data_IF_744013830442
#
_entry.id   IF_744013830442
#
_cell.length_a   1.000
_cell.length_b   1.000
_cell.length_c   1.000
_cell.angle_alpha   90.00
_cell.angle_beta   90.00
_cell.angle_gamma   90.00
#
_symmetry.space_group_name_H-M   'P 1'
#
loop_
_entity.id
_entity.type
_entity.pdbx_description
1 polymer ?
#
# COMPACT_ATOMS: atom_id res chain seq x y z
N UNK A 1 10.91 16.71 10.06
CA UNK A 1 10.36 15.72 9.95
C UNK A 1 10.89 14.94 9.48
N UNK A 2 11.96 14.94 8.34
CA UNK A 2 13.07 13.68 7.87
C UNK A 2 14.33 13.76 9.12
N UNK A 3 14.51 15.15 9.78
CA UNK A 3 15.51 14.58 10.53
C UNK A 3 15.44 14.18 12.07
N UNK A 4 13.74 13.75 12.59
CA UNK A 4 13.24 12.85 13.78
C UNK A 4 13.56 11.40 12.99
N UNK A 5 13.15 10.95 12.34
CA UNK A 5 13.72 9.59 11.74
C UNK A 5 14.76 9.49 11.45
N UNK A 6 15.90 10.25 11.46
CA UNK A 6 17.14 10.29 11.50
C UNK A 6 17.80 9.57 13.11
N UNK A 7 18.33 8.51 13.08
CA UNK A 7 18.60 7.47 14.06
C UNK A 7 18.06 6.52 14.77
N UNK A 8 16.52 6.38 13.60
CA UNK A 8 15.56 5.38 14.43
C UNK A 8 15.77 4.03 13.67
N UNK A 9 16.87 3.17 14.07
CA UNK A 9 16.59 2.03 13.40
C UNK A 9 15.54 1.15 13.13
N UNK A 10 14.24 1.59 13.38
CA UNK A 10 13.34 0.66 13.18
C UNK A 10 11.94 1.51 12.43
N UNK A 11 12.13 1.16 11.11
CA UNK A 11 10.76 2.21 10.30
C UNK A 11 9.95 1.34 9.47
N UNK A 12 8.72 1.56 9.32
CA UNK A 12 7.94 1.32 8.56
C UNK A 12 7.49 2.57 7.41
N UNK A 13 7.75 2.28 6.00
CA UNK A 13 7.39 3.14 4.90
C UNK A 13 6.41 2.58 4.63
N UNK A 14 5.16 3.08 4.29
CA UNK A 14 3.71 2.50 3.72
C UNK A 14 3.52 3.54 3.09
N UNK A 15 2.65 3.13 1.90
CA UNK A 15 1.89 3.80 1.22
C UNK A 15 0.38 3.68 1.20
N UNK A 16 -0.29 4.90 0.75
CA UNK A 16 -1.71 4.65 1.03
C UNK A 16 -2.74 4.08 0.08
N UNK A 17 -3.07 4.42 -1.23
CA UNK A 17 -3.80 4.40 -2.23
C UNK A 17 -3.23 3.18 -2.72
N UNK A 18 -3.98 2.08 -3.10
CA UNK A 18 -3.71 0.56 -3.26
C UNK A 18 -2.77 0.07 -2.44
N UNK A 19 -2.47 0.39 -1.36
CA UNK A 19 -1.82 -0.42 -0.48
C UNK A 19 -2.23 -0.44 1.38
N UNK A 20 -2.21 0.74 1.85
CA UNK A 20 -3.34 0.65 2.70
C UNK A 20 -4.54 0.86 2.87
N UNK A 21 -5.06 1.80 1.54
CA UNK A 21 -6.26 1.79 1.40
C UNK A 21 -6.95 0.99 0.05
N UNK A 22 -7.76 0.47 0.00
CA UNK A 22 -8.04 -0.53 -0.87
C UNK A 22 -9.06 0.74 -2.29
N UNK A 23 -8.31 1.12 -2.63
CA UNK A 23 -9.03 2.61 -3.84
C UNK A 23 -10.33 1.57 -4.27
N UNK A 24 -10.07 0.26 -5.47
CA UNK A 24 -10.93 -0.26 -6.23
C UNK A 24 -11.88 -0.89 -5.06
N UNK A 25 -11.89 -1.34 -4.20
CA UNK A 25 -12.83 -1.58 -3.50
C UNK A 25 -13.70 0.12 -3.12
N UNK A 26 -13.11 0.65 -2.70
CA UNK A 26 -13.75 2.05 -2.67
C UNK A 26 -14.79 2.33 -3.69
N UNK A 27 -13.80 2.32 -5.10
CA UNK A 27 -14.60 2.81 -6.10
C UNK A 27 -15.86 2.01 -6.44
N UNK A 28 -15.45 0.62 -6.63
CA UNK A 28 -16.79 -0.61 -7.22
C UNK A 28 -18.08 -0.08 -5.90
N UNK A 29 -17.68 0.57 -4.78
CA UNK A 29 -19.24 0.49 -3.83
C UNK A 29 -19.41 1.63 -4.20
N UNK A 30 -18.90 2.54 -4.62
CA UNK A 30 -19.35 4.05 -4.97
C UNK A 30 -19.64 4.05 -6.75
N UNK A 31 -19.31 2.93 -7.51
CA UNK A 31 -19.53 2.97 -8.89
C UNK A 31 -19.45 1.27 -9.17
N UNK A 32 -20.94 0.64 -9.18
CA UNK A 32 -21.41 -0.25 -9.46
C UNK A 32 -20.45 -1.12 -10.42
N UNK A 33 -20.53 -0.22 -11.81
CA UNK A 33 -19.78 -0.63 -13.20
C UNK A 33 -18.52 -0.13 -13.10
N UNK A 34 -17.73 0.09 -12.18
CA UNK A 34 -15.56 0.49 -12.47
C UNK A 34 -15.55 -0.53 -13.03
N UNK A 35 -14.96 -1.07 -13.92
CA UNK A 35 -14.21 -1.77 -14.53
C UNK A 35 -12.84 -1.87 -13.52
N UNK A 36 -12.78 -2.89 -12.12
CA UNK A 36 -11.78 -3.06 -11.75
C UNK A 36 -10.18 -3.22 -12.88
N UNK A 37 -9.29 -2.05 -13.20
CA UNK A 37 -8.23 -2.66 -13.81
C UNK A 37 -7.14 -3.35 -13.39
N UNK A 38 -7.56 -4.45 -13.88
CA UNK A 38 -6.51 -5.30 -12.78
C UNK A 38 -5.11 -5.49 -13.81
N UNK A 39 -5.27 -4.65 -15.28
CA UNK A 39 -4.05 -4.74 -16.03
C UNK A 39 -2.64 -3.75 -15.36
N UNK A 40 -3.69 -2.66 -15.31
CA UNK A 40 -2.81 -1.35 -15.31
C UNK A 40 -3.01 -0.51 -14.16
N UNK A 41 -1.82 0.29 -13.47
CA UNK A 41 -2.02 0.88 -12.55
C UNK A 41 -2.91 2.25 -12.74
N UNK A 42 -3.09 2.68 -14.06
CA UNK A 42 -3.30 4.16 -14.45
C UNK A 42 -5.12 3.63 -14.35
N UNK A 43 -5.63 4.98 -13.22
CA UNK A 43 -7.31 5.22 -12.81
C UNK A 43 -7.43 5.96 -13.82
N UNK A 44 -8.57 5.61 -14.34
CA UNK A 44 -9.26 6.64 -15.30
C UNK A 44 -9.37 7.81 -14.99
N UNK A 45 -9.14 8.84 -15.40
CA UNK A 45 -9.08 9.98 -15.29
C UNK A 45 -11.02 10.62 -14.73
N UNK A 46 -12.13 10.32 -15.32
CA UNK A 46 -13.32 10.37 -15.23
C UNK A 46 -13.60 9.84 -13.74
N UNK A 47 -13.15 8.93 -13.74
CA UNK A 47 -13.56 8.31 -12.20
C UNK A 47 -12.79 8.47 -10.77
N UNK A 48 -11.77 9.36 -11.51
CA UNK A 48 -10.72 10.27 -10.45
C UNK A 48 -11.27 11.33 -10.02
N UNK A 49 -11.88 12.17 -11.01
CA UNK A 49 -12.89 13.26 -10.43
C UNK A 49 -13.78 12.62 -9.82
N UNK A 50 -14.69 11.99 -10.49
CA UNK A 50 -16.03 11.36 -9.07
C UNK A 50 -15.49 10.84 -8.08
N UNK A 51 -14.87 10.44 -7.87
CA UNK A 51 -14.18 10.10 -6.74
C UNK A 51 -13.71 10.69 -5.67
N UNK A 52 -12.89 11.99 -6.12
CA UNK A 52 -12.49 13.19 -5.51
C UNK A 52 -13.67 14.06 -4.92
N UNK A 53 -14.42 13.85 -5.45
CA UNK A 53 -16.12 14.81 -4.95
C UNK A 53 -16.97 13.70 -4.39
N UNK A 54 -16.57 12.57 -3.73
CA UNK A 54 -17.50 11.79 -2.91
C UNK A 54 -16.84 11.88 -1.39
N UNK A 55 -17.66 11.07 -0.36
CA UNK A 55 -16.62 10.74 1.00
C UNK A 55 -16.16 9.38 0.75
N UNK A 56 -15.06 9.50 0.35
CA UNK A 56 -14.01 8.60 0.38
C UNK A 56 -12.95 8.48 1.84
N UNK A 57 -12.37 7.39 1.91
CA UNK A 57 -11.45 7.34 2.82
C UNK A 57 -11.51 6.87 3.88
N UNK A 58 -13.63 5.80 3.80
CA UNK A 58 -13.55 5.73 4.68
C UNK A 58 -12.86 4.02 5.79
N UNK A 59 -13.15 4.11 7.08
CA UNK A 59 -12.51 2.80 7.65
C UNK A 59 -12.60 1.48 7.24
N UNK A 60 -13.82 1.28 6.03
CA UNK A 60 -14.37 -0.39 5.90
C UNK A 60 -13.84 -0.07 4.75
N UNK A 61 -13.17 0.57 3.83
CA UNK A 61 -12.00 0.29 2.72
C UNK A 61 -10.59 -0.36 3.17
N UNK A 62 -9.91 0.14 4.33
CA UNK A 62 -8.51 0.01 4.61
C UNK A 62 -8.56 -1.33 4.67
N UNK A 63 -7.24 -1.50 3.90
CA UNK A 63 -6.64 -3.27 3.50
C UNK A 63 -6.71 -3.83 4.69
N UNK A 64 -6.93 -4.59 4.98
CA UNK A 64 -7.04 -5.47 6.72
C UNK A 64 -5.83 -6.25 6.90
N UNK A 65 -5.02 -6.68 5.93
CA UNK A 65 -4.04 -7.60 5.96
C UNK A 65 -2.84 -6.60 6.07
N UNK A 66 -2.65 -5.54 5.46
CA UNK A 66 -1.79 -4.46 5.97
C UNK A 66 -2.15 -3.61 7.11
N UNK A 67 -3.13 -3.29 7.09
CA UNK A 67 -3.34 -2.68 8.93
C UNK A 67 -2.89 -4.10 9.52
N UNK A 68 -3.28 -5.11 9.86
CA UNK A 68 -2.94 -5.90 10.60
C UNK A 68 -1.29 -6.23 10.96
N UNK A 69 -0.72 -6.23 9.69
CA UNK A 69 0.77 -6.00 9.44
C UNK A 69 1.31 -4.95 10.52
N UNK A 70 0.70 -3.79 10.35
CA UNK A 70 1.43 -2.51 10.55
C UNK A 70 0.80 -2.65 12.18
N UNK A 71 -0.16 -2.86 12.38
CA UNK A 71 -0.25 -3.19 13.98
C UNK A 71 1.05 -4.02 14.64
N UNK A 72 0.87 -4.64 13.74
CA UNK A 72 2.03 -6.07 14.71
C UNK A 72 3.85 -4.96 14.33
N UNK A 73 3.41 -4.48 13.76
CA UNK A 73 5.06 -3.78 13.32
C UNK A 73 5.28 -2.71 14.92
N UNK A 74 3.86 -1.94 14.76
CA UNK A 74 3.99 -1.20 15.98
C UNK A 74 4.30 -1.60 17.22
N UNK A 75 3.66 -3.19 17.72
CA UNK A 75 3.98 -3.69 18.68
C UNK A 75 5.38 -4.38 19.01
N UNK A 76 6.10 -4.11 17.78
CA UNK A 76 7.42 -4.47 17.59
C UNK A 76 8.10 -3.47 17.44
N UNK A 77 7.83 -2.28 17.93
CA UNK A 77 8.14 -0.82 18.23
C UNK A 77 9.37 -0.57 17.00
N UNK A 78 8.46 -0.39 16.08
CA UNK A 78 8.67 0.01 14.70
C UNK A 78 7.84 1.59 14.86
N UNK A 79 8.26 2.63 13.90
CA UNK A 79 7.61 3.51 13.66
C UNK A 79 7.01 3.42 12.01
N UNK A 80 6.19 4.18 12.29
CA UNK A 80 5.17 3.88 10.96
C UNK A 80 5.43 5.47 10.44
N UNK A 81 5.23 5.59 9.22
CA UNK A 81 5.83 7.06 8.42
C UNK A 81 5.03 6.70 7.03
N UNK A 82 3.35 7.17 6.83
CA UNK A 82 2.85 6.86 5.41
C UNK A 82 3.17 7.93 4.69
N UNK A 83 3.02 8.10 3.21
CA UNK A 83 3.47 8.32 2.16
C UNK A 83 2.53 8.36 1.29
N UNK A 84 2.06 9.54 0.51
CA UNK A 84 1.28 9.27 -0.23
C UNK A 84 1.13 10.36 -1.56
N UNK A 85 0.66 10.87 -2.76
CA UNK A 85 0.16 11.26 -3.72
C UNK A 85 -1.27 12.10 -3.09
N UNK A 86 -1.28 13.24 -3.50
CA UNK A 86 -2.01 13.78 -2.53
C UNK A 86 -2.65 15.08 -4.04
N UNK A 87 -3.31 15.15 -4.67
CA UNK A 87 -3.72 15.93 -5.92
C UNK A 87 -4.36 17.09 -5.10
N UNK A 88 -4.76 17.26 -4.01
CA UNK A 88 -5.32 18.77 -3.33
C UNK A 88 -4.97 18.23 -1.76
N UNK A 89 -5.43 19.73 -0.95
CA UNK A 89 -4.87 19.71 -0.08
C UNK A 89 -6.28 19.05 0.95
N UNK A 90 -7.78 18.97 0.05
CA UNK A 90 -8.63 18.54 0.55
C UNK A 90 -8.39 16.91 0.93
N UNK A 91 -7.47 15.92 -0.03
CA UNK A 91 -7.33 14.76 -0.01
C UNK A 91 -6.23 14.35 0.82
N UNK A 92 -5.52 15.39 0.45
CA UNK A 92 -4.32 15.18 2.07
C UNK A 92 -5.30 15.08 3.08
N UNK A 93 -5.86 15.77 3.53
CA UNK A 93 -6.69 15.84 4.90
C UNK A 93 -7.40 14.64 5.40
N UNK A 94 -8.03 14.21 4.12
CA UNK A 94 -8.86 12.71 4.31
C UNK A 94 -8.24 11.79 4.78
N UNK A 95 -7.21 11.63 3.68
CA UNK A 95 -5.65 10.61 4.08
C UNK A 95 -4.85 11.03 5.32
N UNK A 96 -4.70 12.10 5.72
CA UNK A 96 -4.55 12.48 7.12
C UNK A 96 -5.07 11.46 8.35
N UNK A 97 -6.67 11.93 8.21
CA UNK A 97 -7.69 11.64 9.01
C UNK A 97 -7.37 9.94 9.12
N UNK A 98 -7.73 9.61 8.44
CA UNK A 98 -7.74 7.94 8.20
C UNK A 98 -6.51 7.61 8.86
N UNK A 99 -5.20 7.84 8.51
CA UNK A 99 -4.15 6.69 9.67
C UNK A 99 -4.17 7.71 10.79
N UNK A 100 -4.78 8.86 11.02
CA UNK A 100 -4.64 9.45 12.36
C UNK A 100 -5.91 8.38 13.32
N UNK A 101 -7.10 8.00 12.62
CA UNK A 101 -7.95 7.46 13.23
C UNK A 101 -7.94 6.08 13.78
N UNK A 102 -6.39 5.51 13.50
CA UNK A 102 -6.12 4.03 13.28
C UNK A 102 -4.64 3.98 13.92
N UNK A 103 -3.62 4.89 13.86
CA UNK A 103 -2.51 4.64 14.44
C UNK A 103 -1.89 6.50 15.77
N UNK A 104 -3.20 6.97 15.42
CA UNK A 104 -3.17 8.16 16.48
C UNK A 104 -1.78 9.12 15.51
N UNK A 105 -1.05 10.04 16.44
CA UNK A 105 -0.14 10.55 15.98
C UNK A 105 0.77 10.20 14.76
N UNK A 106 0.55 9.86 13.34
CA UNK A 106 1.69 9.44 12.70
C UNK A 106 1.94 10.26 11.96
N UNK A 107 3.08 10.35 10.78
CA UNK A 107 4.04 10.92 9.67
C UNK A 107 2.98 10.41 8.85
N UNK A 108 2.67 11.74 8.05
CA UNK A 108 1.84 11.33 6.46
C UNK A 108 3.12 12.43 5.70
N UNK A 109 3.69 11.90 4.84
CA UNK A 109 4.58 12.55 3.76
C UNK A 109 3.67 13.06 2.67
N UNK A 110 3.75 13.89 2.09
CA UNK A 110 2.58 14.36 0.99
C UNK A 110 4.18 13.99 -0.46
N UNK A 111 3.62 13.37 -1.28
CA UNK A 111 4.29 13.62 -2.72
C UNK A 111 4.15 13.78 -3.62
N UNK A 112 4.46 14.21 -4.31
CA UNK A 112 3.85 14.89 -6.16
C UNK A 112 4.02 13.99 -6.94
N UNK A 113 5.43 13.28 -6.97
CA UNK A 113 5.72 12.70 -8.21
C UNK A 113 6.24 11.52 -7.60
N UNK A 114 6.69 9.94 -8.71
CA UNK A 114 7.66 9.12 -7.91
C UNK A 114 8.72 9.90 -7.27
N UNK A 115 9.31 10.36 -8.09
CA UNK A 115 10.94 10.97 -7.69
C UNK A 115 11.39 11.39 -6.37
N UNK A 116 9.82 11.76 -5.73
CA UNK A 116 9.89 11.92 -4.19
C UNK A 116 9.84 11.30 -3.40
N UNK A 117 9.59 10.00 -3.37
CA UNK A 117 9.90 9.04 -2.47
C UNK A 117 10.74 8.40 -2.93
N UNK A 118 11.54 8.18 -4.16
CA UNK A 118 12.30 8.00 -4.57
C UNK A 118 13.82 8.73 -3.92
N UNK A 119 13.93 9.96 -3.83
CA UNK A 119 14.91 10.79 -3.41
C UNK A 119 14.87 10.42 -1.55
N UNK A 120 13.67 10.39 -1.10
CA UNK A 120 13.48 9.86 0.11
C UNK A 120 14.28 8.45 0.47
N UNK A 121 14.05 7.69 -0.52
CA UNK A 121 14.33 6.13 0.26
C UNK A 121 15.63 6.35 -0.05
N UNK A 122 16.77 6.94 -0.95
CA UNK A 122 18.25 7.29 -1.62
C UNK A 122 19.10 7.88 -0.44
N UNK A 123 17.98 8.87 0.38
CA UNK A 123 18.56 9.48 1.28
C UNK A 123 19.08 8.81 2.40
N UNK A 124 18.14 7.40 2.77
CA UNK A 124 17.87 6.69 3.95
C UNK A 124 19.37 5.70 3.73
N UNK A 125 19.35 4.94 2.16
CA UNK A 125 20.35 4.02 1.77
C UNK A 125 21.55 4.61 2.03
N UNK A 126 21.88 6.05 1.62
CA UNK A 126 23.15 6.86 1.58
C UNK A 126 23.71 7.13 3.26
N UNK A 127 22.66 7.24 4.15
CA UNK A 127 22.96 8.35 5.36
C UNK A 127 23.89 6.88 6.56
N UNK A 128 23.74 5.13 5.90
CA UNK A 128 24.88 4.52 6.20
C UNK A 128 23.39 3.70 7.79
N UNK A 129 22.58 3.66 7.53
CA UNK A 129 21.49 3.07 8.25
C UNK A 129 21.15 1.44 7.75
N UNK A 130 20.70 0.96 8.89
CA UNK A 130 20.39 -0.34 8.80
C UNK A 130 19.53 -0.57 7.77
N UNK A 131 19.69 -0.93 6.32
CA UNK A 131 18.46 -0.79 5.30
C UNK A 131 17.22 -2.09 6.21
N UNK A 132 18.25 -3.32 6.60
CA UNK A 132 17.36 -4.26 6.74
C UNK A 132 16.31 -4.42 8.06
N UNK A 133 16.24 -3.32 8.82
CA UNK A 133 15.26 -2.63 9.74
C UNK A 133 14.46 -1.57 9.38
N UNK A 134 14.55 -1.05 7.64
CA UNK A 134 13.72 -0.26 7.48
C UNK A 134 12.37 -1.31 6.14
N UNK A 135 11.85 -0.99 6.24
CA UNK A 135 10.15 -2.26 5.84
C UNK A 135 9.90 -1.14 4.71
N UNK A 136 9.75 -1.19 3.46
CA UNK A 136 8.79 -0.62 2.63
C UNK A 136 7.74 -1.38 1.97
N UNK A 137 6.63 -0.65 2.15
CA UNK A 137 5.32 -1.41 1.59
C UNK A 137 4.85 -0.33 0.11
N UNK A 138 4.93 -0.49 -0.85
CA UNK A 138 4.26 -0.12 -1.66
C UNK A 138 3.25 -1.45 -3.02
N UNK A 139 2.28 -0.71 -3.53
CA UNK A 139 2.01 -1.55 -4.73
C UNK A 139 2.93 -1.26 -5.86
N UNK A 140 3.24 0.09 -5.90
CA UNK A 140 3.47 0.39 -7.66
C UNK A 140 4.83 -0.24 -7.83
N UNK A 141 4.84 -0.84 -9.25
CA UNK A 141 5.82 -1.63 -9.47
C UNK A 141 7.36 -0.70 -9.74
N UNK A 142 7.30 0.56 -9.84
CA UNK A 142 8.62 0.90 -10.51
C UNK A 142 9.30 1.40 -9.10
N UNK A 143 8.51 1.55 -7.59
CA UNK A 143 8.64 2.29 -6.50
C UNK A 143 9.44 0.85 -5.89
N UNK A 144 8.92 -0.51 -5.86
CA UNK A 144 8.95 -1.62 -5.53
C UNK A 144 10.38 -2.02 -6.02
N UNK A 145 10.37 -1.83 -7.42
CA UNK A 145 11.69 -2.22 -7.84
C UNK A 145 13.14 -1.00 -7.06
N UNK A 146 12.66 -0.40 -7.48
CA UNK A 146 13.80 0.54 -6.88
C UNK A 146 14.42 -0.04 -5.24
N UNK A 147 12.95 0.19 -4.71
CA UNK A 147 13.42 -0.58 -3.32
C UNK A 147 14.34 -1.63 -3.51
N UNK A 148 13.56 -2.87 -3.65
CA UNK A 148 14.24 -3.82 -4.16
C UNK A 148 16.07 -3.87 -4.43
N UNK A 149 16.07 -2.90 -5.39
CA UNK A 149 17.24 -2.67 -5.74
C UNK A 149 18.34 -2.03 -4.89
N UNK A 150 17.96 -1.44 -4.15
CA UNK A 150 18.74 -0.44 -3.28
C UNK A 150 18.68 -1.55 -2.04
N UNK A 151 18.17 -2.33 -1.47
CA UNK A 151 18.15 -3.52 -0.67
C UNK A 151 17.56 -3.25 0.32
N UNK A 152 16.44 -2.57 0.46
CA UNK A 152 15.16 -2.42 1.25
C UNK A 152 14.10 -3.76 1.46
N UNK A 153 14.15 -3.85 3.18
CA UNK A 153 13.04 -5.38 2.71
C UNK A 153 11.82 -4.95 2.34
N UNK A 154 10.80 -5.29 1.66
CA UNK A 154 10.07 -4.80 0.96
C UNK A 154 8.82 -5.60 1.21
N UNK A 155 7.80 -5.54 1.24
CA UNK A 155 6.33 -6.30 1.44
C UNK A 155 5.51 -5.16 0.38
N UNK A 156 5.14 -6.12 -0.19
CA UNK A 156 4.11 -5.39 -1.53
C UNK A 156 2.94 -6.16 -1.31
N UNK A 157 2.26 -4.94 -1.55
CA UNK A 157 0.83 -5.20 -1.74
C UNK A 157 0.65 -5.67 -3.18
N UNK A 158 -0.05 -7.07 -3.78
CA UNK A 158 0.09 -8.02 -4.67
C UNK A 158 -1.29 -7.64 -5.54
N UNK A 159 -1.32 -6.85 -6.62
CA UNK A 159 -2.09 -6.35 -7.59
C UNK A 159 -1.74 -7.16 -9.02
N UNK A 160 -3.01 -7.42 -9.70
CA UNK A 160 -2.16 -8.27 -11.22
C UNK A 160 -1.43 -7.60 -11.93
N UNK A 161 -1.32 -6.28 -11.49
CA UNK A 161 -0.18 -5.42 -12.45
C UNK A 161 1.31 -6.27 -12.50
N UNK A 162 1.58 -5.70 -10.59
CA UNK A 162 3.01 -6.49 -9.84
C UNK A 162 3.03 -7.64 -9.49
N UNK A 163 2.45 -8.62 -10.14
CA UNK A 163 2.44 -9.92 -9.54
C UNK A 163 3.48 -10.90 -9.81
N UNK A 164 3.95 -10.45 -11.52
CA UNK A 164 5.25 -10.70 -11.62
C UNK A 164 6.62 -10.49 -10.62
N UNK A 165 6.76 -9.12 -10.78
CA UNK A 165 7.94 -8.53 -9.65
C UNK A 165 7.65 -8.63 -8.58
N UNK A 166 6.49 -9.43 -8.01
CA UNK A 166 6.61 -9.68 -6.43
C UNK A 166 6.73 -11.28 -6.49
N UNK A 167 6.50 -12.68 -6.92
CA UNK A 167 7.07 -13.44 -7.14
C UNK A 167 8.19 -13.94 -6.18
N UNK A 168 8.12 -14.53 -5.37
CA UNK A 168 8.62 -15.39 -4.29
C UNK A 168 8.84 -14.41 -3.31
N UNK A 169 8.42 -13.00 -3.46
CA UNK A 169 8.36 -11.88 -2.00
C UNK A 169 7.45 -12.48 -1.00
N UNK A 170 7.76 -11.35 0.11
CA UNK A 170 6.34 -11.54 0.71
C UNK A 170 5.74 -10.23 0.27
N UNK A 171 4.55 -10.98 0.29
CA UNK A 171 3.20 -10.18 -0.23
C UNK A 171 2.23 -9.66 1.05
N UNK A 172 1.41 -9.10 0.73
CA UNK A 172 -0.23 -8.56 1.02
C UNK A 172 -0.84 -8.52 0.34
N UNK A 173 -2.46 -8.96 0.54
CA UNK A 173 -3.35 -9.21 -0.54
C UNK A 173 -4.71 -7.96 -0.13
N UNK A 174 -4.75 -7.10 -1.03
CA UNK A 174 -5.92 -6.16 -1.09
C UNK A 174 -6.98 -6.91 -0.66
N UNK A 175 -8.11 -6.03 0.05
CA UNK A 175 -9.93 -6.65 0.28
C UNK A 175 -10.51 -6.66 -0.99
N UNK A 176 -10.59 -6.28 -1.71
CA UNK A 176 -10.77 -7.00 -3.37
C UNK A 176 -10.37 -8.38 -3.91
N UNK A 177 -9.43 -8.38 -3.84
CA UNK A 177 -8.83 -10.02 -4.57
C UNK A 177 -9.08 -10.99 -2.99
N UNK A 178 -8.64 -11.15 -1.97
CA UNK A 178 -9.83 -11.62 -0.67
C UNK A 178 -10.72 -11.98 -1.33
N UNK A 179 -12.30 -11.23 -1.16
CA UNK A 179 -13.49 -11.47 -1.22
C UNK A 179 -13.87 -12.29 -2.81
N UNK A 180 -13.37 -11.81 -3.47
CA UNK A 180 -13.19 -12.59 -5.16
C UNK A 180 -12.31 -13.85 -4.45
N UNK A 181 -11.45 -14.29 -4.09
CA UNK A 181 -11.13 -15.52 -3.85
C UNK A 181 -12.22 -16.59 -3.00
N UNK A 182 -12.35 -15.97 -1.98
CA UNK A 182 -13.47 -16.08 -0.97
C UNK A 182 -14.64 -17.15 -2.18
N UNK A 183 -15.02 -16.06 -2.84
CA UNK A 183 -16.64 -16.19 -3.43
C UNK A 183 -16.26 -17.26 -4.43
N UNK A 184 -14.84 -17.87 -5.24
CA UNK A 184 -14.91 -18.50 -5.72
C UNK A 184 -14.87 -20.01 -4.89
N UNK A 185 -13.94 -19.80 -3.88
CA UNK A 185 -14.00 -21.16 -3.22
C UNK A 185 -15.89 -21.30 -2.66
N UNK A 186 -17.03 -20.72 -2.94
CA UNK A 186 -18.08 -21.25 -2.97
C UNK A 186 -18.99 -21.82 -4.08
N UNK A 187 -18.09 -21.54 -5.02
CA UNK A 187 -18.56 -21.77 -6.49
C UNK A 187 -18.08 -23.17 -7.19
N UNK A 188 -17.03 -23.80 -6.73
CA UNK A 188 -16.36 -24.41 -7.18
C UNK A 188 -14.86 -25.63 -7.10
N UNK A 189 -15.29 -26.71 -6.79
CA UNK A 189 -14.42 -28.08 -6.27
C UNK A 189 -13.24 -28.12 -6.38
N UNK A 190 -12.77 -28.45 -5.15
CA UNK A 190 -11.46 -28.70 -4.41
C UNK A 190 -10.96 -30.06 -6.15
N UNK A 191 -9.87 -28.99 -6.48
CA UNK A 191 -9.09 -30.77 -7.59
C UNK A 191 -7.75 -30.35 -6.09
N UNK A 192 -8.27 -32.11 -5.71
CA UNK A 192 -7.14 -32.38 -4.84
C UNK A 192 -5.78 -32.66 -6.00
N UNK A 193 -4.52 -31.78 -4.80
CA UNK A 193 -3.35 -31.86 -5.35
C UNK A 193 -3.18 -33.47 -5.18
N UNK A 194 -2.79 -34.13 -6.71
CA UNK A 194 -2.56 -35.72 -6.84
C UNK A 194 -1.12 -35.45 -6.41
N UNK A 195 -0.37 -36.05 -5.52
CA UNK A 195 1.33 -35.91 -4.97
C UNK A 195 2.06 -37.07 -5.95
N UNK A 196 1.88 -36.91 -7.02
CA UNK A 196 3.19 -37.43 -7.57
C UNK A 196 4.30 -37.45 -7.37
N UNK A 197 4.74 -38.82 -6.92
CA UNK A 197 6.02 -39.31 -6.45
C UNK A 197 7.25 -38.73 -7.73
#
# INVERSE_FOLDING_TARGET
MISQLKGKKQVVFCDIDNSFYDIESAMVSIHHDYPINSESYDLDDKFLLEFYNTDLYQLEFVNKEVLAFLQTKVAEGYQIVFYSNSVSAEIYLRKLWLVQELFGSVPLIPIVQDADILALLFIFENDGEDLEDIIYIDDKPLRIDYALASGFKVVGVEHPYNKELLKGKRTLTPNYLLEKYNSNDLNGTVKEVVDEQ
#
